data_IF_659102124547
#
_entry.id   IF_659102124547
#
_cell.length_a   1.000
_cell.length_b   1.000
_cell.length_c   1.000
_cell.angle_alpha   90.00
_cell.angle_beta   90.00
_cell.angle_gamma   90.00
#
_symmetry.space_group_name_H-M   'P 1'
#
loop_
_entity.id
_entity.type
_entity.pdbx_description
1 polymer ?
#
# COMPACT_ATOMS: atom_id res chain seq x y z
N UNK A 1 -33.61 -22.87 -0.44
CA UNK A 1 -33.76 -21.52 0.11
C UNK A 1 -33.12 -21.37 1.14
N UNK A 2 -31.70 -21.24 1.70
CA UNK A 2 -31.64 -21.14 2.83
C UNK A 2 -30.41 -20.14 3.18
N UNK A 3 -30.67 -18.75 3.58
CA UNK A 3 -30.09 -17.63 3.97
C UNK A 3 -28.75 -17.27 3.28
N UNK A 4 -29.09 -16.32 2.21
CA UNK A 4 -27.80 -15.56 1.68
C UNK A 4 -28.18 -13.99 1.72
N UNK A 5 -29.24 -13.50 2.46
CA UNK A 5 -29.56 -12.46 2.39
C UNK A 5 -28.98 -11.42 3.86
N UNK A 6 -28.39 -12.13 4.65
CA UNK A 6 -27.62 -11.59 6.10
C UNK A 6 -26.01 -10.71 5.54
N UNK A 7 -25.55 -11.90 4.98
CA UNK A 7 -24.25 -11.60 4.51
C UNK A 7 -23.66 -11.03 4.19
N UNK A 8 -24.83 -9.95 2.63
CA UNK A 8 -24.88 -9.17 1.86
C UNK A 8 -25.21 -7.87 2.54
N UNK A 9 -26.22 -8.11 3.21
CA UNK A 9 -26.63 -6.51 4.19
C UNK A 9 -25.59 -6.71 5.41
N UNK A 10 -24.86 -7.32 5.49
CA UNK A 10 -23.58 -6.93 6.95
C UNK A 10 -22.99 -6.31 5.84
N UNK A 11 -22.50 -6.71 4.74
CA UNK A 11 -21.01 -5.71 3.89
C UNK A 11 -21.44 -4.66 3.29
N UNK A 12 -22.92 -4.39 2.70
CA UNK A 12 -23.55 -3.20 2.15
C UNK A 12 -23.98 -2.24 3.78
N UNK A 13 -24.19 -3.00 4.70
CA UNK A 13 -24.17 -1.99 6.12
C UNK A 13 -23.01 -1.33 6.48
N UNK A 14 -22.08 -2.40 6.80
CA UNK A 14 -20.72 -2.07 6.81
C UNK A 14 -20.46 -0.82 5.87
N UNK A 15 -20.18 -1.03 4.51
CA UNK A 15 -19.67 -0.33 3.67
C UNK A 15 -20.59 0.96 3.88
N UNK A 16 -22.03 1.01 4.01
CA UNK A 16 -23.08 2.53 4.18
C UNK A 16 -22.28 2.80 5.74
N UNK A 17 -22.29 2.43 6.90
CA UNK A 17 -21.44 2.82 8.06
C UNK A 17 -20.65 3.44 8.17
N UNK A 18 -19.17 3.08 7.35
CA UNK A 18 -18.23 3.32 6.96
C UNK A 18 -17.96 4.67 6.32
N UNK A 19 -18.63 4.60 5.47
CA UNK A 19 -19.05 6.47 4.14
C UNK A 19 -19.93 7.24 5.36
N UNK A 20 -21.08 6.87 6.11
CA UNK A 20 -21.94 7.33 6.92
C UNK A 20 -21.30 8.50 7.65
N UNK A 21 -20.02 8.33 7.85
CA UNK A 21 -19.75 8.61 9.58
C UNK A 21 -18.81 10.42 8.98
N UNK A 22 -19.72 11.32 9.36
CA UNK A 22 -19.02 12.43 8.91
C UNK A 22 -17.84 12.90 10.37
N UNK A 23 -16.96 12.82 9.49
CA UNK A 23 -15.76 13.58 10.14
C UNK A 23 -15.89 14.14 11.51
N UNK A 24 -15.68 13.29 12.24
CA UNK A 24 -15.44 13.99 13.61
C UNK A 24 -14.48 12.56 14.13
N UNK A 25 -12.85 12.48 14.06
CA UNK A 25 -11.83 11.98 14.44
C UNK A 25 -11.80 11.15 15.80
N UNK A 26 -12.77 11.48 16.66
CA UNK A 26 -13.56 10.83 18.63
C UNK A 26 -14.04 9.84 17.63
N UNK A 27 -14.81 9.43 17.12
CA UNK A 27 -15.90 8.14 16.69
C UNK A 27 -15.39 6.89 16.52
N UNK A 28 -14.12 6.90 15.21
CA UNK A 28 -13.16 5.84 15.31
C UNK A 28 -12.44 5.18 16.92
N UNK A 29 -12.46 6.10 17.26
CA UNK A 29 -11.65 5.63 18.57
C UNK A 29 -12.57 5.19 19.59
N UNK A 30 -13.97 5.99 19.97
CA UNK A 30 -14.86 4.97 20.60
C UNK A 30 -15.09 3.66 19.94
N UNK A 31 -15.65 3.42 18.66
CA UNK A 31 -15.78 2.32 18.38
C UNK A 31 -14.65 1.13 18.33
N UNK A 32 -13.62 1.46 18.66
CA UNK A 32 -12.37 0.62 18.93
C UNK A 32 -12.28 0.50 20.25
N UNK A 33 -13.12 0.96 21.17
CA UNK A 33 -12.92 0.57 22.84
C UNK A 33 -13.56 -0.46 22.84
N UNK A 34 -14.76 -1.02 22.31
CA UNK A 34 -15.44 -2.55 22.43
C UNK A 34 -14.62 -3.44 22.26
N UNK A 35 -13.30 -3.46 21.49
CA UNK A 35 -12.59 -5.06 21.68
C UNK A 35 -11.57 -4.23 22.65
N UNK A 36 -11.77 -3.99 23.42
CA UNK A 36 -10.70 -3.51 24.74
C UNK A 36 -9.78 -4.52 24.95
N UNK A 37 -9.48 -5.70 24.11
CA UNK A 37 -8.01 -6.42 24.17
C UNK A 37 -7.08 -6.19 23.31
N UNK A 38 -7.73 -5.98 22.18
CA UNK A 38 -7.19 -5.76 20.68
C UNK A 38 -6.65 -4.92 19.84
N UNK A 39 -6.56 -3.34 20.42
CA UNK A 39 -6.34 -2.28 19.12
C UNK A 39 -5.18 -1.61 19.26
N UNK A 40 -4.29 -1.89 20.45
CA UNK A 40 -3.17 -1.94 20.89
C UNK A 40 -1.60 -2.80 20.40
N UNK A 41 -2.27 -3.75 20.35
CA UNK A 41 -1.74 -5.09 20.29
C UNK A 41 -1.74 -5.55 18.93
N UNK A 42 -2.64 -5.01 18.45
CA UNK A 42 -2.63 -5.44 16.83
C UNK A 42 -1.62 -3.81 15.80
N UNK A 43 -1.38 -3.09 16.89
CA UNK A 43 -0.75 -2.14 16.25
C UNK A 43 0.31 -2.33 16.60
N UNK A 44 0.69 -2.98 17.66
CA UNK A 44 1.96 -3.31 17.71
C UNK A 44 2.78 -4.56 17.23
N UNK A 45 1.48 -5.48 17.40
CA UNK A 45 1.78 -6.96 16.14
C UNK A 45 2.14 -6.16 14.35
N UNK A 46 1.53 -5.17 13.88
CA UNK A 46 1.74 -5.06 12.63
C UNK A 46 2.88 -4.16 12.86
N UNK A 47 3.17 -3.58 13.77
CA UNK A 47 4.52 -2.59 13.97
C UNK A 47 6.09 -3.35 13.24
N UNK A 48 5.83 -4.27 14.44
CA UNK A 48 6.04 -6.09 14.51
C UNK A 48 6.68 -6.84 13.24
N UNK A 49 5.91 -7.07 12.44
CA UNK A 49 5.59 -7.26 11.52
C UNK A 49 6.09 -6.42 10.31
N UNK A 50 5.83 -4.82 10.33
CA UNK A 50 6.59 -4.47 9.14
C UNK A 50 8.01 -3.96 9.34
N UNK A 51 8.75 -4.41 10.29
CA UNK A 51 9.74 -4.18 10.87
C UNK A 51 10.87 -5.72 10.31
N UNK A 52 10.10 -6.79 9.99
CA UNK A 52 10.21 -8.13 9.90
C UNK A 52 11.55 -8.02 8.54
N UNK A 53 11.58 -7.27 7.66
CA UNK A 53 12.58 -7.05 6.63
C UNK A 53 14.03 -6.19 7.18
N UNK A 54 13.82 -4.97 8.26
CA UNK A 54 14.57 -4.63 8.68
C UNK A 54 16.06 -4.81 9.15
N UNK A 55 16.99 -3.78 8.44
CA UNK A 55 18.44 -4.63 8.88
C UNK A 55 18.93 -2.77 9.45
N UNK A 56 20.16 -3.16 10.51
CA UNK A 56 21.23 -2.16 11.11
C UNK A 56 21.57 -1.52 9.97
N UNK A 57 20.88 -0.19 9.99
CA UNK A 57 21.87 0.57 8.84
C UNK A 57 21.30 1.16 7.87
N UNK A 58 19.85 0.31 7.33
CA UNK A 58 18.52 0.61 6.22
C UNK A 58 18.53 2.15 6.48
N UNK A 59 17.84 2.59 5.07
CA UNK A 59 17.71 4.21 5.38
C UNK A 59 16.45 4.39 5.36
N UNK A 60 15.44 5.82 5.37
CA UNK A 60 14.39 5.33 5.43
C UNK A 60 13.69 5.17 4.41
N UNK A 61 14.37 5.42 3.01
CA UNK A 61 13.44 4.59 2.25
C UNK A 61 13.53 3.37 2.36
N UNK A 62 14.53 2.97 2.32
CA UNK A 62 14.69 1.34 2.64
C UNK A 62 13.48 0.67 3.14
N UNK A 63 13.45 1.51 4.54
CA UNK A 63 12.52 1.04 5.79
C UNK A 63 11.09 1.07 5.01
N UNK A 64 10.58 2.49 4.63
CA UNK A 64 9.55 2.91 3.49
C UNK A 64 9.10 1.74 2.92
N UNK A 65 9.85 1.30 2.39
CA UNK A 65 9.64 0.18 1.12
C UNK A 65 9.30 -1.22 1.61
N UNK A 66 9.93 -1.69 2.61
CA UNK A 66 9.82 -3.29 3.54
C UNK A 66 8.31 -3.18 4.29
N UNK A 67 7.94 -2.18 4.83
CA UNK A 67 6.23 -1.50 5.01
C UNK A 67 5.37 -1.71 4.28
N UNK A 68 5.83 -0.96 3.31
CA UNK A 68 4.74 -0.74 1.83
C UNK A 68 4.18 -2.41 1.74
N UNK A 69 5.49 -3.08 1.19
CA UNK A 69 5.22 -4.59 0.64
C UNK A 69 4.78 -5.32 1.87
N UNK A 70 5.12 -5.24 2.94
CA UNK A 70 4.28 -6.44 4.18
C UNK A 70 2.67 -6.14 4.50
N UNK A 71 2.65 -4.73 4.34
CA UNK A 71 1.27 -3.84 4.39
C UNK A 71 0.21 -4.03 3.77
N UNK A 72 0.92 -4.44 2.41
CA UNK A 72 -0.19 -4.61 1.15
C UNK A 72 0.01 -5.88 0.88
N UNK A 73 1.05 -6.93 1.20
CA UNK A 73 1.02 -8.14 1.53
C UNK A 73 -0.39 -8.63 2.44
N UNK A 74 -0.36 -8.40 3.10
CA UNK A 74 -1.46 -8.27 4.60
C UNK A 74 -3.01 -8.00 4.08
N UNK A 75 -2.87 -6.95 3.40
CA UNK A 75 -4.18 -6.05 3.35
C UNK A 75 -4.94 -7.38 2.24
N UNK A 76 -4.03 -7.59 1.30
CA UNK A 76 -3.74 -8.73 0.17
C UNK A 76 -4.31 -10.40 1.15
N UNK A 77 -3.72 -10.39 1.67
CA UNK A 77 -4.23 -11.73 2.65
C UNK A 77 -5.53 -11.81 2.81
N UNK A 78 -6.10 -10.90 3.73
CA UNK A 78 -6.99 -10.13 4.09
C UNK A 78 -8.47 -10.39 3.18
N UNK A 79 -7.99 -10.31 2.07
CA UNK A 79 -8.99 -10.17 0.44
C UNK A 79 -8.67 -11.85 0.47
N UNK A 80 -7.61 -12.43 0.06
CA UNK A 80 -7.60 -13.82 0.01
C UNK A 80 -8.51 -14.85 1.13
N UNK A 81 -8.50 -14.39 2.08
CA UNK A 81 -9.50 -15.06 3.09
C UNK A 81 -10.66 -14.73 2.98
N UNK A 82 -11.12 -13.43 2.73
CA UNK A 82 -12.46 -13.11 2.73
C UNK A 82 -12.26 -13.95 1.28
N UNK A 83 -12.35 -14.03 0.39
CA UNK A 83 -12.98 -14.31 -1.18
C UNK A 83 -12.62 -16.28 -0.73
N UNK A 84 -11.64 -16.63 -0.41
CA UNK A 84 -11.55 -17.82 -0.39
C UNK A 84 -12.50 -19.01 0.91
N UNK A 85 -12.86 -17.88 2.00
CA UNK A 85 -13.88 -18.40 2.51
C UNK A 85 -15.40 -17.93 1.94
N UNK A 86 -15.49 -17.18 1.46
CA UNK A 86 -17.03 -16.77 0.40
C UNK A 86 -16.84 -18.00 -0.69
N UNK A 87 -16.36 -18.21 -1.22
CA UNK A 87 -16.21 -19.53 -2.05
C UNK A 87 -16.49 -21.16 -1.69
N UNK A 88 -15.57 -21.18 -0.20
CA UNK A 88 -15.96 -22.60 0.95
C UNK A 88 -17.75 -22.55 0.78
N UNK A 89 -17.86 -21.10 1.39
CA UNK A 89 -19.61 -21.81 1.69
C UNK A 89 -20.31 -21.53 0.53
N UNK A 90 -20.03 -20.96 -0.20
CA UNK A 90 -21.20 -21.20 -1.81
C UNK A 90 -20.35 -22.70 -2.37
N UNK A 91 -19.47 -23.80 -1.96
CA UNK A 91 -19.36 -24.83 -2.18
C UNK A 91 -18.36 -25.11 -3.37
N UNK A 92 -17.54 -23.92 -3.86
CA UNK A 92 -16.34 -23.83 -4.53
C UNK A 92 -14.98 -24.17 -4.08
N UNK A 93 -14.82 -25.27 -3.41
CA UNK A 93 -13.98 -25.93 -2.75
C UNK A 93 -12.71 -25.97 -3.45
N UNK A 94 -12.65 -26.52 -4.78
CA UNK A 94 -11.63 -26.16 -5.81
C UNK A 94 -11.03 -24.83 -5.99
N UNK A 95 -12.05 -24.00 -6.14
CA UNK A 95 -11.73 -22.44 -6.78
C UNK A 95 -11.02 -21.47 -5.66
N UNK A 96 -11.76 -22.12 -4.23
CA UNK A 96 -11.38 -21.83 -2.92
C UNK A 96 -10.13 -21.74 -2.67
N UNK A 97 -9.60 -22.71 -2.88
CA UNK A 97 -7.96 -23.43 -2.99
C UNK A 97 -6.78 -21.67 -3.64
N UNK A 98 -7.41 -21.20 -4.74
CA UNK A 98 -6.61 -19.68 -5.22
C UNK A 98 -6.69 -19.24 -4.23
N UNK A 99 -7.69 -18.03 -3.78
CA UNK A 99 -7.16 -17.23 -2.23
C UNK A 99 -6.64 -17.61 -1.30
N UNK A 100 -6.65 -19.31 -1.34
CA UNK A 100 -5.75 -19.42 0.34
C UNK A 100 -4.30 -19.75 0.10
N UNK A 101 -4.06 -19.94 -1.69
CA UNK A 101 -3.20 -20.03 -2.10
C UNK A 101 -2.29 -19.10 -1.88
N UNK A 102 -2.47 -17.80 -1.96
CA UNK A 102 -2.40 -16.15 -1.95
C UNK A 102 -1.72 -16.10 -0.31
N UNK A 103 -2.63 -16.21 0.49
CA UNK A 103 -2.33 -16.99 2.03
C UNK A 103 -1.14 -17.49 1.87
N UNK A 104 -1.17 -18.83 1.76
CA UNK A 104 0.50 -19.42 1.56
C UNK A 104 1.39 -19.07 1.26
N UNK A 105 1.48 -18.68 0.35
CA UNK A 105 2.65 -17.89 -0.38
C UNK A 105 3.48 -16.80 0.00
N UNK A 106 2.27 -15.67 0.49
CA UNK A 106 2.93 -14.82 1.38
C UNK A 106 3.07 -15.12 2.29
N UNK A 107 2.98 -15.76 3.24
CA UNK A 107 3.31 -16.30 4.33
C UNK A 107 4.62 -17.12 4.51
N UNK A 108 5.12 -17.80 3.46
CA UNK A 108 5.89 -18.02 3.14
C UNK A 108 7.05 -17.35 2.63
N UNK A 109 6.61 -16.27 1.67
CA UNK A 109 7.40 -15.44 1.10
C UNK A 109 8.20 -14.44 2.99
N UNK A 110 7.03 -14.08 3.39
CA UNK A 110 7.57 -13.10 4.39
C UNK A 110 8.07 -13.85 5.48
N UNK A 111 8.09 -15.32 6.13
CA UNK A 111 9.14 -16.20 6.63
C UNK A 111 10.20 -16.03 5.64
N UNK A 112 10.52 -16.66 4.36
CA UNK A 112 11.70 -16.38 3.87
C UNK A 112 12.34 -15.14 3.96
N UNK A 113 11.99 -13.88 3.92
CA UNK A 113 12.14 -12.21 4.06
C UNK A 113 12.47 -12.23 5.86
N UNK A 114 11.96 -12.53 6.60
CA UNK A 114 12.29 -12.48 7.98
C UNK A 114 13.84 -13.55 8.29
N UNK A 115 13.60 -14.44 7.57
CA UNK A 115 15.08 -15.43 7.95
C UNK A 115 16.54 -14.97 6.78
N UNK A 116 15.98 -14.62 5.35
CA UNK A 116 17.06 -14.56 4.88
C UNK A 116 17.53 -13.03 4.72
N UNK A 117 16.75 -12.12 4.80
CA UNK A 117 16.31 -10.84 5.04
C UNK A 117 16.61 -10.59 3.74
N UNK A 118 16.43 -11.36 2.38
CA UNK A 118 16.32 -11.22 0.88
C UNK A 118 15.54 -10.45 0.51
N UNK A 119 14.96 -9.05 0.57
CA UNK A 119 13.62 -7.92 0.32
C UNK A 119 13.27 -8.14 -1.24
N UNK A 120 14.69 -8.29 -2.27
CA UNK A 120 14.79 -8.82 -3.86
C UNK A 120 13.66 -9.55 -3.87
N UNK A 121 13.75 -11.05 -3.84
CA UNK A 121 12.84 -11.97 -3.82
C UNK A 121 11.70 -12.05 -3.24
N UNK A 122 10.96 -11.34 -2.09
CA UNK A 122 10.57 -11.41 -1.49
C UNK A 122 9.44 -10.32 -2.06
N UNK A 123 9.92 -9.44 -2.28
CA UNK A 123 9.18 -8.16 -3.23
C UNK A 123 8.80 -8.54 -4.57
N UNK A 124 9.54 -9.45 -5.35
CA UNK A 124 9.48 -10.53 -6.86
C UNK A 124 8.24 -10.99 -6.59
N UNK A 125 8.01 -12.01 -5.75
CA UNK A 125 7.66 -12.87 -4.92
C UNK A 125 5.76 -12.11 -4.78
N UNK A 126 5.90 -11.19 -4.30
CA UNK A 126 4.89 -10.46 -3.84
C UNK A 126 3.81 -9.82 -4.57
N UNK A 127 4.39 -9.12 -5.72
CA UNK A 127 4.22 -8.90 -6.95
C UNK A 127 3.34 -9.42 -7.30
N UNK A 128 4.41 -10.43 -8.23
CA UNK A 128 4.18 -11.55 -8.56
C UNK A 128 2.93 -12.25 -8.33
N UNK A 129 2.61 -12.58 -6.72
CA UNK A 129 1.41 -13.19 -6.34
C UNK A 129 0.37 -12.29 -6.74
N UNK A 130 0.62 -10.84 -6.31
CA UNK A 130 -0.41 -9.97 -6.25
C UNK A 130 -0.92 -9.70 -7.85
N UNK A 131 0.12 -10.11 -8.77
CA UNK A 131 -0.67 -10.01 -9.77
C UNK A 131 -1.15 -10.89 -10.51
N UNK A 132 -0.84 -12.14 -10.29
CA UNK A 132 -1.04 -13.19 -11.42
C UNK A 132 -2.54 -13.81 -10.41
N UNK A 133 -2.38 -14.05 -9.31
CA UNK A 133 -3.24 -14.98 -8.72
C UNK A 133 -4.65 -14.35 -8.70
N UNK A 134 -4.69 -13.00 -8.96
CA UNK A 134 -6.55 -12.88 -9.16
C UNK A 134 -6.64 -13.20 -11.12
N UNK A 135 -6.12 -13.12 -11.85
CA UNK A 135 -6.12 -13.42 -13.01
C UNK A 135 -6.30 -15.30 -13.39
N UNK A 136 -5.82 -16.05 -12.20
CA UNK A 136 -5.76 -17.38 -11.86
C UNK A 136 -7.86 -17.57 -11.68
N UNK A 137 -7.43 -17.23 -10.41
CA UNK A 137 -8.93 -16.78 -9.72
C UNK A 137 -9.94 -16.69 -10.14
N UNK A 138 -9.75 -15.68 -11.36
CA UNK A 138 -10.75 -15.21 -12.44
C UNK A 138 -11.11 -16.24 -13.34
N UNK A 139 -10.04 -17.07 -14.09
CA UNK A 139 -10.51 -17.62 -14.63
C UNK A 139 -10.80 -19.60 -14.22
N UNK A 140 -10.34 -19.60 -13.01
CA UNK A 140 -11.16 -20.90 -12.66
C UNK A 140 -12.82 -20.28 -11.95
N UNK A 141 -13.01 -19.19 -11.37
CA UNK A 141 -14.39 -18.64 -11.54
C UNK A 141 -15.59 -18.83 -13.05
N UNK A 142 -14.89 -18.81 -14.22
CA UNK A 142 -15.13 -19.06 -15.32
C UNK A 142 -15.17 -17.93 -16.11
N UNK A 143 -14.30 -16.92 -16.25
CA UNK A 143 -14.02 -15.63 -16.77
C UNK A 143 -14.41 -14.15 -16.30
N UNK A 144 -14.53 -13.55 -17.27
CA UNK A 144 -14.58 -11.93 -16.51
C UNK A 144 -16.20 -12.07 -16.10
N UNK A 145 -16.90 -12.39 -17.01
CA UNK A 145 -18.57 -12.15 -16.55
C UNK A 145 -18.61 -12.77 -15.23
N UNK A 146 -18.36 -14.05 -15.03
CA UNK A 146 -18.87 -15.05 -13.86
C UNK A 146 -18.09 -14.55 -12.76
N UNK A 147 -16.70 -14.23 -12.74
CA UNK A 147 -15.73 -13.21 -11.61
C UNK A 147 -16.27 -12.18 -11.59
N UNK A 148 -16.88 -11.71 -12.05
CA UNK A 148 -17.29 -10.04 -11.86
C UNK A 148 -16.18 -9.19 -12.06
N UNK A 149 -14.89 -9.88 -12.97
CA UNK A 149 -13.46 -8.65 -13.20
C UNK A 149 -12.38 -9.27 -12.03
N UNK A 150 -12.46 -10.00 -11.54
CA UNK A 150 -11.61 -10.45 -10.02
C UNK A 150 -10.51 -9.97 -11.10
N UNK A 151 -10.14 -9.85 -11.81
CA UNK A 151 -8.63 -9.48 -12.45
C UNK A 151 -7.93 -8.11 -11.72
N UNK A 152 -9.14 -6.94 -11.91
CA UNK A 152 -9.09 -5.46 -11.26
C UNK A 152 -8.58 -5.54 -9.87
N UNK A 153 -8.04 -6.60 -9.36
CA UNK A 153 -7.54 -6.56 -8.15
C UNK A 153 -6.17 -6.75 -8.36
N UNK A 154 -5.44 -6.82 -9.32
CA UNK A 154 -4.18 -6.61 -10.33
C UNK A 154 -3.90 -6.01 -10.06
N UNK A 155 -4.69 -4.60 -10.70
CA UNK A 155 -4.17 -2.82 -10.15
C UNK A 155 -3.61 -2.50 -9.11
N UNK A 156 -4.09 -3.27 -7.61
CA UNK A 156 -3.26 -2.99 -6.50
C UNK A 156 -1.48 -2.87 -6.62
N UNK A 157 -1.01 -4.24 -6.99
CA UNK A 157 0.15 -4.55 -7.71
C UNK A 157 0.57 -3.76 -8.53
N UNK A 158 0.10 -3.15 -9.65
CA UNK A 158 0.47 -2.00 -10.50
C UNK A 158 0.97 -0.74 -9.61
N UNK A 159 0.30 -0.29 -9.03
CA UNK A 159 -0.13 0.88 -8.30
C UNK A 159 1.38 0.14 -6.84
N UNK A 160 1.18 -0.44 -6.25
CA UNK A 160 2.16 -0.83 -5.40
C UNK A 160 4.04 -1.29 -6.07
N UNK A 161 3.50 -1.84 -7.31
CA UNK A 161 5.11 -2.00 -7.52
C UNK A 161 5.30 -0.64 -7.64
N UNK A 162 4.80 0.37 -8.20
CA UNK A 162 5.66 2.43 -7.92
C UNK A 162 6.36 2.47 -6.85
N UNK A 163 6.02 1.60 -5.85
CA UNK A 163 6.56 2.37 -4.36
C UNK A 163 7.62 1.53 -3.92
N UNK A 164 7.98 0.69 -4.56
CA UNK A 164 8.67 -0.59 -3.92
C UNK A 164 9.49 -1.29 -4.64
N UNK A 165 9.26 -1.24 -5.87
CA UNK A 165 9.94 -2.00 -7.47
C UNK A 165 11.03 -0.60 -8.30
N UNK A 166 11.74 -0.82 -8.93
CA UNK A 166 12.39 0.00 -9.95
C UNK A 166 11.42 0.26 -11.19
N UNK A 167 11.66 1.36 -11.41
CA UNK A 167 11.18 2.14 -12.52
C UNK A 167 10.96 1.59 -13.83
N UNK A 168 11.70 0.43 -14.12
CA UNK A 168 12.02 -0.30 -15.42
C UNK A 168 11.27 -1.49 -15.01
N UNK A 169 10.89 -2.16 -14.17
CA UNK A 169 10.08 -3.19 -13.34
C UNK A 169 8.84 -2.88 -13.56
N UNK A 170 8.41 -1.89 -13.64
CA UNK A 170 6.61 -0.60 -13.68
C UNK A 170 6.44 -1.37 -14.78
N UNK A 171 7.10 -0.85 -16.17
CA UNK A 171 6.28 -1.50 -17.33
C UNK A 171 6.16 -2.99 -17.66
N UNK A 172 7.57 -3.39 -17.28
CA UNK A 172 7.28 -5.11 -17.43
C UNK A 172 6.07 -5.62 -16.86
N UNK A 173 5.54 -5.27 -15.11
CA UNK A 173 4.44 -5.66 -14.77
C UNK A 173 2.98 -5.03 -15.44
N UNK A 174 3.12 -4.21 -15.96
CA UNK A 174 2.57 -3.73 -16.69
C UNK A 174 1.90 -4.28 -18.25
N UNK A 175 3.09 -4.48 -18.96
CA UNK A 175 2.90 -5.60 -19.90
C UNK A 175 2.20 -6.60 -19.60
N UNK A 176 2.73 -7.31 -18.03
CA UNK A 176 2.35 -8.75 -18.16
C UNK A 176 0.96 -8.45 -17.91
N UNK A 177 0.62 -7.40 -17.12
CA UNK A 177 -1.00 -7.15 -16.54
C UNK A 177 -1.96 -7.30 -18.32
N UNK A 178 -1.26 -6.25 -19.32
CA UNK A 178 -2.19 -6.66 -20.45
C UNK A 178 -2.36 -7.65 -21.37
N UNK A 179 -1.08 -8.12 -21.07
CA UNK A 179 -1.12 -9.47 -21.93
C UNK A 179 -1.81 -10.43 -21.04
N UNK A 180 -1.85 -10.67 -19.54
CA UNK A 180 -3.23 -11.43 -18.86
C UNK A 180 -4.54 -11.06 -19.60
N UNK A 181 -4.69 -9.46 -19.71
CA UNK A 181 -5.76 -9.45 -20.38
C UNK A 181 -6.21 -9.45 -20.97
N UNK A 182 -5.52 -9.47 -22.27
CA UNK A 182 -5.98 -9.80 -23.61
C UNK A 182 -5.51 -11.19 -23.72
N UNK A 183 -5.30 -12.38 -22.90
CA UNK A 183 -5.30 -13.67 -23.13
C UNK A 183 -6.55 -14.11 -22.54
N UNK A 184 -6.98 -13.35 -21.28
CA UNK A 184 -7.96 -13.75 -20.44
C UNK A 184 -9.41 -13.20 -21.69
N UNK A 185 -9.23 -12.21 -22.08
CA UNK A 185 -10.41 -11.84 -23.27
C UNK A 185 -10.60 -13.25 -24.59
N UNK A 186 -9.38 -13.78 -24.99
CA UNK A 186 -9.07 -14.64 -25.91
C UNK A 186 -9.89 -16.58 -24.97
N UNK A 187 -9.39 -16.29 -23.85
CA UNK A 187 -9.54 -17.41 -23.35
C UNK A 187 -11.49 -17.44 -22.86
N UNK A 188 -12.21 -16.62 -22.77
CA UNK A 188 -13.36 -16.31 -22.07
C UNK A 188 -14.29 -17.53 -22.74
N UNK A 189 -14.42 -17.33 -24.18
CA UNK A 189 -15.52 -18.43 -24.99
C UNK A 189 -14.92 -19.90 -24.27
N UNK A 190 -13.92 -20.42 -24.07
CA UNK A 190 -13.54 -21.58 -23.09
C UNK A 190 -13.61 -21.86 -21.49
N UNK A 191 -13.53 -20.72 -20.73
CA UNK A 191 -13.78 -20.78 -19.54
C UNK A 191 -15.39 -21.12 -18.99
N UNK A 192 -15.24 -22.20 -18.08
CA UNK A 192 -16.85 -22.57 -18.17
C UNK A 192 -16.84 -22.36 -16.68
N UNK A 193 -17.89 -21.74 -16.19
CA UNK A 193 -18.55 -21.36 -14.69
C UNK A 193 -18.94 -22.42 -14.06
N UNK A 194 -18.68 -22.28 -12.93
CA UNK A 194 -19.10 -23.61 -11.61
C UNK A 194 -20.78 -23.49 -11.50
N UNK A 195 -21.19 -24.20 -11.22
CA UNK A 195 -22.55 -24.34 -10.96
C UNK A 195 -23.32 -23.09 -10.08
N UNK A 196 -22.80 -22.66 -9.08
CA UNK A 196 -22.93 -22.00 -8.15
C UNK A 196 -23.36 -20.69 -8.82
N UNK A 197 -22.33 -20.19 -9.23
CA UNK A 197 -22.06 -18.43 -10.17
C UNK A 197 -22.87 -19.09 -11.42
N UNK A 198 -23.61 -19.45 -11.72
CA UNK A 198 -24.26 -19.55 -13.16
C UNK A 198 -25.69 -18.49 -13.01
N UNK A 199 -25.87 -18.09 -11.87
CA UNK A 199 -26.76 -17.46 -11.17
C UNK A 199 -26.44 -15.50 -11.40
N UNK A 200 -27.62 -15.36 -12.57
CA UNK A 200 -27.89 -13.98 -12.75
C UNK A 200 -27.24 -12.76 -11.70
N UNK A 201 -27.96 -13.43 -10.64
CA UNK A 201 -28.10 -12.23 -9.34
C UNK A 201 -26.35 -12.64 -8.97
N UNK A 202 -25.65 -13.49 -8.85
CA UNK A 202 -24.18 -13.76 -8.21
C UNK A 202 -23.18 -13.26 -9.10
N UNK A 203 -23.52 -13.19 -10.38
CA UNK A 203 -22.98 -12.64 -11.39
C UNK A 203 -22.25 -11.37 -11.58
N UNK A 204 -23.81 -10.68 -11.39
CA UNK A 204 -24.29 -9.11 -11.16
C UNK A 204 -22.99 -8.94 -10.01
N UNK A 205 -23.33 -9.62 -8.44
CA UNK A 205 -23.30 -9.03 -7.22
C UNK A 205 -21.77 -9.42 -7.36
N UNK A 206 -21.00 -9.75 -7.82
CA UNK A 206 -19.36 -9.87 -8.01
C UNK A 206 -19.05 -8.78 -8.66
N UNK A 207 -19.74 -8.85 -9.65
CA UNK A 207 -19.31 -7.20 -10.52
C UNK A 207 -19.56 -6.20 -9.82
N UNK A 208 -20.75 -5.91 -9.28
CA UNK A 208 -21.00 -4.61 -8.38
C UNK A 208 -19.37 -4.44 -7.35
N UNK A 209 -19.60 -5.94 -6.68
CA UNK A 209 -19.10 -5.92 -5.09
C UNK A 209 -17.20 -5.89 -5.73
N UNK A 210 -16.83 -6.07 -6.78
CA UNK A 210 -15.19 -6.08 -7.38
C UNK A 210 -14.95 -4.40 -7.97
N UNK A 211 -16.47 -3.86 -8.56
CA UNK A 211 -15.91 -2.86 -9.16
C UNK A 211 -16.35 -1.57 -7.87
N UNK A 212 -16.91 -1.86 -7.17
CA UNK A 212 -16.77 -0.76 -5.90
C UNK A 212 -16.10 -0.51 -5.21
N UNK A 213 -15.35 -2.03 -4.97
CA UNK A 213 -14.29 -2.40 -4.59
C UNK A 213 -12.59 -2.04 -4.60
N UNK A 214 -12.66 -2.62 -6.11
CA UNK A 214 -11.62 -2.00 -6.61
C UNK A 214 -11.41 -0.73 -6.68
N UNK A 215 -12.29 0.28 -7.04
CA UNK A 215 -12.56 1.81 -6.96
C UNK A 215 -12.67 2.34 -5.72
N UNK A 216 -12.13 1.92 -4.68
CA UNK A 216 -12.43 2.59 -3.40
C UNK A 216 -10.95 2.24 -3.19
N UNK A 217 -10.43 1.28 -3.25
CA UNK A 217 -8.92 0.89 -3.03
C UNK A 217 -8.08 2.22 -3.62
N UNK A 218 -8.26 1.73 -4.91
CA UNK A 218 -7.24 2.87 -5.85
C UNK A 218 -7.58 4.42 -5.76
N UNK A 219 -8.87 4.69 -5.45
CA UNK A 219 -9.15 6.25 -4.42
C UNK A 219 -7.84 6.36 -3.45
N UNK A 220 -8.68 5.56 -2.75
CA UNK A 220 -7.86 5.70 -1.39
C UNK A 220 -6.21 5.17 -1.12
N UNK A 221 -5.37 4.28 -2.31
CA UNK A 221 -4.30 4.20 -2.52
C UNK A 221 -3.44 5.85 -2.80
N UNK A 222 -4.54 6.19 -3.94
CA UNK A 222 -4.09 7.65 -4.38
C UNK A 222 -4.26 8.70 -3.48
N UNK A 223 -5.39 8.57 -2.55
CA UNK A 223 -5.35 9.92 -1.79
C UNK A 223 -4.06 9.77 -0.64
N UNK A 224 -3.96 8.22 -0.21
CA UNK A 224 -2.44 7.72 0.57
C UNK A 224 -1.20 8.42 0.06
N UNK A 225 -0.70 8.12 -1.27
CA UNK A 225 0.38 8.41 -1.84
C UNK A 225 0.26 10.15 -2.13
N UNK A 226 -0.68 10.85 -2.58
CA UNK A 226 -0.91 12.19 -2.91
C UNK A 226 -0.61 13.09 -1.42
N UNK A 227 -0.56 12.56 -0.20
CA UNK A 227 -0.91 12.98 0.68
C UNK A 227 0.51 12.67 1.76
N UNK A 228 0.89 11.43 1.14
CA UNK A 228 2.21 11.57 1.72
C UNK A 228 3.16 11.80 0.65
N UNK A 229 3.26 12.09 -0.71
CA UNK A 229 4.22 13.57 -1.29
C UNK A 229 3.94 14.74 -0.83
N UNK A 230 3.09 15.22 -0.38
CA UNK A 230 2.99 16.45 -0.05
C UNK A 230 3.44 17.01 1.15
N UNK A 231 3.60 15.67 2.42
CA UNK A 231 3.90 15.62 3.65
C UNK A 231 5.56 16.10 3.40
N UNK A 232 5.82 14.85 2.44
CA UNK A 232 7.59 14.75 2.20
C UNK A 232 7.94 16.45 1.17
N UNK A 233 6.94 17.46 0.60
CA UNK A 233 7.46 18.41 -0.01
C UNK A 233 7.77 19.20 1.07
N UNK A 234 6.75 19.13 2.00
CA UNK A 234 6.77 20.69 3.23
C UNK A 234 7.60 20.28 3.67
N UNK A 235 8.01 19.43 4.23
CA UNK A 235 9.71 18.81 5.11
C UNK A 235 10.60 19.21 4.66
N UNK A 236 10.60 19.19 3.18
CA UNK A 236 11.63 19.58 2.49
C UNK A 236 11.56 21.23 2.55
N UNK A 237 10.71 22.26 2.22
CA UNK A 237 10.78 23.48 1.56
C UNK A 237 11.02 23.99 3.30
N UNK A 238 10.65 23.24 4.38
CA UNK A 238 11.28 23.44 5.37
C UNK A 238 12.49 23.81 5.79
N UNK A 239 13.07 22.44 5.69
CA UNK A 239 14.15 22.30 5.69
C UNK A 239 15.44 23.44 4.72
N UNK A 240 14.78 23.55 3.40
CA UNK A 240 15.31 24.55 2.62
C UNK A 240 15.21 26.36 3.12
N UNK A 241 14.17 26.35 3.76
CA UNK A 241 14.16 27.66 4.19
C UNK A 241 15.13 27.77 5.83
N UNK A 242 15.07 26.77 6.63
CA UNK A 242 15.71 26.24 7.80
C UNK A 242 17.56 26.80 7.65
N UNK A 243 17.84 26.17 6.24
CA UNK A 243 19.07 26.40 5.48
C UNK A 243 19.31 27.98 5.17
N UNK A 244 18.13 28.31 4.28
CA UNK A 244 18.41 29.78 4.07
C UNK A 244 18.61 30.54 5.29
N UNK A 245 17.84 30.72 6.60
CA UNK A 245 18.18 31.40 7.33
C UNK A 245 19.39 31.28 7.72
N UNK A 246 19.93 30.05 8.45
CA UNK A 246 20.97 29.56 8.47
C UNK A 246 22.44 30.10 7.63
N UNK A 247 21.57 30.21 6.82
CA UNK A 247 23.22 30.74 5.79
C UNK A 247 23.17 32.50 5.77
N UNK A 248 22.03 33.20 5.95
CA UNK A 248 21.72 34.76 6.01
C UNK A 248 22.42 35.05 7.28
N UNK A 249 21.89 34.33 8.92
CA UNK A 249 23.05 34.74 9.91
C UNK A 249 24.34 34.42 10.09
N UNK A 250 24.85 33.41 9.00
CA UNK A 250 26.44 33.53 8.74
C UNK A 250 26.31 34.18 8.13
N UNK A 251 26.36 34.88 6.65
CA UNK A 251 26.94 36.21 5.86
C UNK A 251 26.72 37.45 6.93
N UNK A 252 25.50 37.71 7.99
CA UNK A 252 25.43 38.31 9.29
C UNK A 252 26.86 38.85 9.74
N UNK A 253 26.85 37.36 10.38
CA UNK A 253 28.28 37.11 11.58
C UNK A 253 29.28 37.33 10.75
N UNK A 254 29.35 37.09 9.00
CA UNK A 254 31.08 36.87 8.53
C UNK A 254 31.02 38.59 8.24
N UNK A 255 29.77 39.25 8.50
CA UNK A 255 30.15 40.62 8.34
C UNK A 255 30.34 41.36 9.02
N UNK A 256 29.91 41.33 10.31
CA UNK A 256 30.08 41.52 11.58
C UNK A 256 31.59 41.35 12.39
N UNK A 257 32.05 40.22 11.98
CA UNK A 257 33.12 40.14 12.27
C UNK A 257 34.37 41.10 11.33
N UNK A 258 34.42 40.65 10.11
CA UNK A 258 35.02 41.84 9.40
C UNK A 258 35.01 43.10 9.68
N UNK A 259 33.89 43.62 9.85
CA UNK A 259 33.63 45.22 10.22
C UNK A 259 34.78 45.32 11.66
N UNK A 260 34.82 44.45 12.39
CA UNK A 260 35.25 44.31 13.56
C UNK A 260 37.12 44.07 13.50
N UNK A 261 37.09 43.75 12.52
CA UNK A 261 38.73 43.37 12.22
C UNK A 261 39.39 44.67 11.73
N UNK A 262 38.33 45.45 10.68
CA UNK A 262 38.52 46.11 10.03
C UNK A 262 39.18 47.51 11.04
N UNK A 263 38.01 47.51 11.81
CA UNK A 263 38.20 48.77 13.08
C UNK A 263 39.17 48.44 13.77
N UNK A 264 39.85 47.67 14.38
CA UNK A 264 41.01 47.33 15.24
C UNK A 264 41.79 47.61 14.38
N UNK A 265 42.20 47.13 12.64
CA UNK A 265 43.18 47.53 12.43
C UNK A 265 43.38 48.79 12.03
N UNK A 266 42.27 49.75 11.95
CA UNK A 266 42.22 50.83 11.89
C UNK A 266 43.03 51.85 13.04
N UNK A 267 42.17 50.95 14.53
CA UNK A 267 43.08 51.76 15.29
C UNK A 267 44.46 51.30 15.70
N UNK A 268 44.66 50.32 15.76
CA UNK A 268 46.07 49.84 15.06
C UNK A 268 47.17 51.05 14.47
N UNK A 269 47.10 51.24 13.32
CA UNK A 269 46.99 51.83 13.04
C UNK A 269 47.56 53.29 13.19
N UNK A 270 46.52 54.45 13.92
CA UNK A 270 46.64 55.33 14.32
C UNK A 270 47.54 55.48 15.30
N UNK A 271 47.64 54.66 16.34
CA UNK A 271 48.03 53.90 17.21
C UNK A 271 49.63 54.10 16.75
N UNK A 272 50.27 53.67 15.79
CA UNK A 272 51.64 53.45 15.83
C UNK A 272 51.74 54.91 14.83
N UNK A 273 50.87 55.63 14.58
CA UNK A 273 51.31 57.25 13.76
C UNK A 273 51.45 58.07 14.88
N UNK A 274 50.53 57.86 15.73
CA UNK A 274 50.75 58.79 17.00
C UNK A 274 51.64 58.53 17.78
N UNK A 275 52.48 57.52 17.91
CA UNK A 275 53.85 57.31 18.59
C UNK A 275 55.13 57.52 18.09
N UNK A 276 54.72 57.54 16.85
CA UNK A 276 56.02 58.16 16.08
C UNK A 276 56.58 59.72 15.85
#
# INVERSE_FOLDING_TARGET
>A
MVSVDTSCFLLCSAITHLLGQKNDSQDVEIKLLFLGLAASDMKTLLMRLGSIADLPGDDEETLLRHRILIYAGILMCAGGLLWGTISLLFGLYWESAVPFGYVVITAVSFCFLNIFKNFGIARTVQISASLLLPFVFQWVLGGFVSSGGMMLWSIAALIGSLAIDDRRSVWIWLGLYVALTILSGFLEPYLIAPKPIQTEFLRTLFYVVNVVSVTSLVLLLTVYFTRARERALRERKRAEEELARHREHLEELVEEQTSKLREGEERFRDFAESAS
#
